data_IF_334922689494
#
_entry.id   IF_334922689494
#
_cell.length_a   1.000
_cell.length_b   1.000
_cell.length_c   1.000
_cell.angle_alpha   90.00
_cell.angle_beta   90.00
_cell.angle_gamma   90.00
#
_symmetry.space_group_name_H-M   'P 1'
#
loop_
_entity.id
_entity.type
_entity.pdbx_description
1 polymer ?
#
# COMPACT_ATOMS: atom_id res chain seq x y z
N UNK A 1 3.92 -12.32 0.93
CA UNK A 1 3.68 -10.82 -0.27
C UNK A 1 1.78 -10.80 0.46
N UNK A 2 1.77 -9.71 1.15
CA UNK A 2 0.55 -9.57 0.88
C UNK A 2 -0.74 -9.46 -0.18
N UNK A 3 -0.01 -8.79 -1.54
CA UNK A 3 -1.00 -9.20 -2.56
C UNK A 3 -1.65 -10.24 -2.87
N UNK A 4 -0.40 -11.20 -2.76
CA UNK A 4 -0.74 -12.79 -3.01
C UNK A 4 -1.93 -13.61 -1.94
N UNK A 5 -1.76 -12.88 -1.04
CA UNK A 5 -2.59 -13.71 0.16
C UNK A 5 -3.94 -12.72 0.16
N UNK A 6 -4.59 -11.52 -0.16
CA UNK A 6 -5.70 -10.42 -0.23
C UNK A 6 -6.07 -11.56 -2.03
N UNK A 7 -5.23 -11.67 -2.83
CA UNK A 7 -6.07 -12.07 -4.15
C UNK A 7 -6.58 -13.58 -3.91
N UNK A 8 -6.06 -14.67 -2.96
CA UNK A 8 -6.49 -15.57 -2.73
C UNK A 8 -7.59 -15.75 -1.78
N UNK A 9 -7.77 -14.73 -1.06
CA UNK A 9 -8.85 -14.34 -0.52
C UNK A 9 -10.33 -13.51 -0.90
N UNK A 10 -10.05 -13.20 -1.74
CA UNK A 10 -11.02 -11.86 -2.64
C UNK A 10 -11.11 -12.20 -3.88
N UNK A 11 -10.37 -12.54 -5.04
CA UNK A 11 -10.62 -13.00 -5.96
C UNK A 11 -11.83 -14.31 -6.39
N UNK A 12 -12.42 -14.32 -7.72
CA UNK A 12 -12.85 -15.16 -7.89
C UNK A 12 -12.43 -16.29 -8.75
N UNK A 13 -12.70 -17.13 -8.25
CA UNK A 13 -11.63 -18.35 -8.90
C UNK A 13 -10.00 -19.03 -8.49
N UNK A 14 -9.36 -19.62 -8.72
CA UNK A 14 -8.20 -19.93 -8.52
C UNK A 14 -7.17 -19.32 -8.69
N UNK A 15 -6.45 -18.52 -7.71
CA UNK A 15 -5.51 -17.67 -7.53
C UNK A 15 -4.19 -18.68 -7.46
N UNK A 16 -3.23 -18.07 -8.64
CA UNK A 16 -1.91 -18.95 -8.72
C UNK A 16 -0.68 -18.28 -7.75
N UNK A 17 0.15 -18.70 -7.36
CA UNK A 17 1.15 -17.74 -6.79
C UNK A 17 1.76 -17.13 -8.44
N UNK A 18 2.02 -18.32 -8.97
CA UNK A 18 3.02 -18.01 -9.95
C UNK A 18 2.49 -17.20 -11.13
N UNK A 19 0.92 -16.50 -10.97
CA UNK A 19 0.64 -15.08 -11.82
C UNK A 19 1.59 -13.91 -11.28
N UNK A 20 1.90 -14.06 -10.31
CA UNK A 20 2.42 -12.70 -9.42
C UNK A 20 4.39 -12.47 -9.84
N UNK A 21 4.62 -14.02 -10.92
CA UNK A 21 6.04 -13.76 -10.68
C UNK A 21 5.97 -13.20 -12.90
N UNK A 22 4.87 -13.04 -13.38
CA UNK A 22 4.38 -12.55 -14.30
C UNK A 22 4.89 -11.05 -14.28
N UNK A 23 4.90 -10.01 -15.84
CA UNK A 23 4.80 -9.05 -15.99
C UNK A 23 3.82 -7.78 -15.03
N UNK A 24 2.78 -8.41 -14.74
CA UNK A 24 2.07 -7.65 -14.14
C UNK A 24 2.01 -8.00 -12.78
N UNK A 25 3.10 -8.65 -11.83
CA UNK A 25 3.11 -8.47 -10.46
C UNK A 25 4.66 -8.48 -10.20
N UNK A 26 5.81 -8.88 -10.25
CA UNK A 26 6.44 -8.29 -9.68
C UNK A 26 7.42 -7.84 -10.35
N UNK A 27 7.53 -7.45 -11.94
CA UNK A 27 8.17 -6.50 -12.60
C UNK A 27 7.55 -4.90 -12.55
N UNK A 28 6.01 -4.87 -12.55
CA UNK A 28 5.30 -3.93 -12.13
C UNK A 28 5.74 -3.45 -11.17
N UNK A 29 5.17 -4.06 -9.88
CA UNK A 29 6.20 -3.46 -8.55
C UNK A 29 7.11 -3.59 -8.61
N UNK A 30 8.30 -3.66 -9.10
CA UNK A 30 9.44 -3.28 -8.84
C UNK A 30 9.90 -2.14 -9.45
N UNK A 31 9.55 -1.80 -10.82
CA UNK A 31 9.07 -0.65 -11.46
C UNK A 31 8.49 0.05 -11.20
N UNK A 32 7.69 0.01 -10.30
CA UNK A 32 6.44 1.21 -9.33
C UNK A 32 6.99 1.51 -8.41
N UNK A 33 7.54 0.50 -7.45
CA UNK A 33 8.78 1.11 -6.26
C UNK A 33 9.94 1.74 -6.41
N UNK A 34 10.55 1.51 -7.69
CA UNK A 34 11.43 2.54 -7.68
C UNK A 34 11.13 3.71 -8.74
N UNK A 35 10.34 3.90 -9.60
CA UNK A 35 9.86 5.35 -10.58
C UNK A 35 8.96 5.56 -10.60
N UNK A 36 7.75 5.29 -9.39
CA UNK A 36 6.31 5.48 -9.52
C UNK A 36 5.69 6.99 -8.97
N UNK A 37 4.82 7.36 -9.24
CA UNK A 37 4.25 8.66 -8.58
C UNK A 37 4.13 8.28 -7.72
N UNK A 38 3.71 7.52 -6.71
CA UNK A 38 3.45 6.80 -5.88
C UNK A 38 4.58 7.22 -4.61
N UNK A 39 5.85 6.59 -5.49
CA UNK A 39 7.19 6.07 -4.65
C UNK A 39 7.42 7.65 -4.77
N UNK A 40 7.41 8.58 -5.77
CA UNK A 40 7.49 9.79 -5.32
C UNK A 40 7.21 11.07 -4.05
N UNK A 41 6.26 10.82 -4.20
CA UNK A 41 5.14 11.69 -3.35
C UNK A 41 5.29 10.74 -2.14
N UNK A 42 5.32 10.01 -1.61
CA UNK A 42 5.19 9.08 -0.48
C UNK A 42 6.86 9.73 0.57
N UNK A 43 8.07 9.14 -0.62
CA UNK A 43 9.10 9.90 -0.32
C UNK A 43 9.09 11.56 0.00
N UNK A 44 8.28 12.60 -0.59
CA UNK A 44 8.42 13.77 -0.37
C UNK A 44 7.36 14.13 0.96
N UNK A 45 5.88 13.09 1.35
CA UNK A 45 5.72 12.88 1.89
C UNK A 45 6.22 12.49 3.61
N UNK A 46 6.91 11.49 3.16
CA UNK A 46 7.85 11.32 4.54
C UNK A 46 9.00 12.45 5.03
N UNK A 47 9.65 12.78 4.19
CA UNK A 47 10.67 13.98 4.02
C UNK A 47 10.59 15.70 4.59
N UNK A 48 9.37 15.94 4.28
CA UNK A 48 8.51 17.40 4.48
C UNK A 48 7.56 17.06 5.62
N UNK A 49 6.73 16.14 5.97
CA UNK A 49 5.30 16.19 6.40
C UNK A 49 4.25 17.10 5.50
N UNK A 50 4.26 17.38 4.71
CA UNK A 50 2.92 18.02 3.76
C UNK A 50 2.33 16.67 3.74
N UNK A 51 0.87 17.51 3.60
CA UNK A 51 -0.22 16.41 3.24
C UNK A 51 -0.16 16.20 1.30
N UNK A 52 -0.50 14.89 1.80
CA UNK A 52 -0.86 13.78 0.41
C UNK A 52 -1.73 15.11 -0.66
N UNK A 53 -2.64 15.86 -0.09
CA UNK A 53 -3.31 16.73 -1.29
C UNK A 53 -2.02 17.65 -1.67
N UNK A 54 -1.81 18.50 -0.62
CA UNK A 54 -0.54 19.47 -1.13
C UNK A 54 0.34 18.70 -2.09
N UNK A 55 0.91 17.83 -1.87
CA UNK A 55 2.18 17.50 -2.43
C UNK A 55 1.66 16.69 -4.07
N UNK A 56 0.17 15.74 -4.50
CA UNK A 56 -0.47 15.83 -5.39
C UNK A 56 -0.40 17.10 -6.40
N UNK A 57 -1.23 18.61 -5.25
CA UNK A 57 -0.74 20.08 -6.50
C UNK A 57 0.42 20.06 -6.87
N UNK A 58 1.59 19.89 -5.54
CA UNK A 58 2.48 20.43 -6.16
C UNK A 58 3.33 19.96 -6.95
N UNK A 59 3.47 18.60 -7.16
CA UNK A 59 4.06 17.50 -7.45
C UNK A 59 3.61 16.84 -9.20
N UNK A 60 2.48 16.97 -8.92
CA UNK A 60 0.97 16.03 -9.77
C UNK A 60 0.11 16.77 -10.77
N UNK A 61 0.18 18.16 -10.34
CA UNK A 61 -0.22 19.27 -11.21
C UNK A 61 -1.45 19.05 -10.87
N UNK A 62 -2.25 17.90 -9.84
CA UNK A 62 -3.62 18.13 -9.43
C UNK A 62 -4.26 16.51 -9.58
N UNK A 63 -3.07 15.80 -10.48
CA UNK A 63 -3.30 14.22 -10.46
C UNK A 63 -3.74 13.99 -9.15
N UNK A 64 -4.64 12.82 -9.16
CA UNK A 64 -4.67 11.82 -7.65
C UNK A 64 -4.21 10.61 -7.71
N UNK A 65 -3.41 10.82 -6.76
CA UNK A 65 -2.56 8.88 -6.07
C UNK A 65 -3.63 8.17 -6.24
N UNK A 66 -3.33 7.19 -6.79
CA UNK A 66 -4.03 5.74 -6.37
C UNK A 66 -3.66 4.99 -5.27
N UNK A 67 -2.56 4.74 -5.53
CA UNK A 67 -2.29 4.18 -3.73
C UNK A 67 -2.50 4.48 -2.84
N UNK A 68 -2.89 5.53 -2.15
CA UNK A 68 -3.79 6.32 -0.77
C UNK A 68 -4.87 5.73 -1.08
N UNK A 69 -5.75 6.07 -2.05
CA UNK A 69 -7.20 5.80 -2.28
C UNK A 69 -7.86 4.49 -2.17
N UNK A 70 -6.57 3.18 -3.20
CA UNK A 70 -6.95 1.82 -2.70
C UNK A 70 -6.28 1.94 -1.20
N UNK A 71 -5.46 2.23 -0.63
CA UNK A 71 -5.32 1.76 0.70
C UNK A 71 -6.73 1.88 1.60
N UNK A 72 -7.60 2.67 1.49
CA UNK A 72 -8.57 3.35 1.93
C UNK A 72 -9.40 1.98 1.97
N UNK A 73 -10.01 1.84 0.52
CA UNK A 73 -10.80 0.73 -0.01
C UNK A 73 -9.93 -0.61 0.97
N UNK A 74 -9.40 -1.34 0.87
CA UNK A 74 -8.61 -2.45 1.25
C UNK A 74 -8.66 -2.30 2.90
N UNK A 75 -8.62 -1.39 3.72
CA UNK A 75 -9.19 -0.84 4.61
C UNK A 75 -10.82 -1.61 5.37
N UNK A 76 -11.94 -0.68 4.15
CA UNK A 76 -12.81 -1.17 4.40
C UNK A 76 -13.01 -2.34 3.93
N UNK A 77 -12.73 -3.20 2.72
CA UNK A 77 -12.73 -4.35 3.16
C UNK A 77 -12.72 -5.61 4.05
N UNK A 78 -11.02 -5.15 4.72
CA UNK A 78 -10.61 -6.11 5.27
C UNK A 78 -11.40 -5.70 6.99
N UNK A 79 -11.25 -4.26 7.17
CA UNK A 79 -12.49 -4.11 8.58
C UNK A 79 -13.82 -4.93 8.38
N UNK A 80 -14.45 -5.04 6.96
CA UNK A 80 -16.22 -5.69 7.01
C UNK A 80 -15.46 -7.21 7.11
N UNK A 81 -14.70 -7.86 6.97
CA UNK A 81 -14.16 -8.94 7.05
C UNK A 81 -13.15 -9.45 8.33
N UNK A 82 -13.12 -8.44 9.10
CA UNK A 82 -12.08 -8.75 10.48
C UNK A 82 -10.58 -9.17 10.43
N UNK A 83 -10.32 -8.75 9.02
CA UNK A 83 -8.97 -9.46 8.73
C UNK A 83 -7.87 -8.31 8.95
N UNK A 84 -8.18 -7.03 9.16
CA UNK A 84 -7.19 -5.66 9.33
C UNK A 84 -6.07 -6.03 9.76
N UNK A 85 -5.61 -7.39 10.73
CA UNK A 85 -4.56 -7.54 11.12
C UNK A 85 -3.65 -8.73 10.58
N UNK A 86 -4.12 -9.01 9.45
CA UNK A 86 -3.69 -10.28 8.53
C UNK A 86 -3.32 -9.09 7.68
N UNK A 87 -2.89 -8.21 6.85
CA UNK A 87 -2.54 -6.79 6.51
C UNK A 87 -1.65 -6.16 6.67
N UNK A 88 -1.17 -6.13 7.95
CA UNK A 88 -0.35 -5.07 8.79
C UNK A 88 0.68 -3.92 7.47
N UNK A 89 1.00 -4.14 6.50
CA UNK A 89 1.58 -3.32 5.84
C UNK A 89 0.62 -2.28 5.03
N UNK A 90 -0.61 -3.27 4.28
CA UNK A 90 -1.66 -2.41 3.76
C UNK A 90 -2.29 -1.62 5.21
N UNK A 91 -2.22 -1.77 5.97
CA UNK A 91 -2.85 -0.65 6.98
C UNK A 91 -1.88 0.03 7.42
N UNK A 92 -0.47 -0.37 7.71
CA UNK A 92 0.54 0.77 7.83
C UNK A 92 0.23 1.96 6.47
N UNK A 93 0.20 1.86 5.41
CA UNK A 93 -0.12 3.04 4.50
C UNK A 93 -1.42 3.71 4.72
N UNK A 94 -2.60 2.81 4.72
CA UNK A 94 -4.06 3.48 5.15
C UNK A 94 -3.65 4.40 6.15
N UNK A 95 -3.03 3.81 7.60
CA UNK A 95 -3.37 4.62 8.77
C UNK A 95 -2.16 6.24 8.96
N UNK A 96 -1.15 6.00 7.79
CA UNK A 96 0.07 6.74 7.79
C UNK A 96 -0.62 7.88 6.63
N UNK A 97 -1.54 7.61 5.79
CA UNK A 97 -1.94 8.53 4.81
C UNK A 97 -3.56 9.30 4.59
N UNK A 98 -4.44 8.33 6.68
CA UNK A 98 -5.76 9.03 6.65
C UNK A 98 -5.95 8.79 8.08
N UNK A 99 -5.08 8.38 8.94
CA UNK A 99 -5.35 8.29 11.00
C UNK A 99 -3.88 8.93 11.13
N UNK A 100 -3.13 10.24 10.61
CA UNK A 100 -1.86 10.26 10.79
C UNK A 100 -1.28 9.73 11.95
N UNK A 101 -0.86 8.35 11.84
CA UNK A 101 -0.10 7.85 12.10
C UNK A 101 1.08 8.48 11.47
N UNK A 102 2.38 8.70 12.67
CA UNK A 102 3.77 8.94 12.16
C UNK A 102 4.56 8.14 11.21
N UNK A 103 4.73 8.54 10.20
CA UNK A 103 5.17 7.83 8.87
C UNK A 103 7.05 6.77 9.62
N UNK A 104 7.80 7.54 10.83
CA UNK A 104 8.77 7.44 11.26
C UNK A 104 8.79 5.93 11.85
N UNK A 105 7.03 5.51 12.40
CA UNK A 105 6.48 4.05 13.22
C UNK A 105 6.89 2.77 11.74
N UNK A 106 6.51 3.47 10.13
CA UNK A 106 6.88 2.42 9.47
C UNK A 106 7.02 1.38 9.25
N UNK A 107 8.10 1.21 9.69
CA UNK A 107 9.14 -0.17 9.63
C UNK A 107 8.99 -0.96 10.77
N UNK A 108 8.16 -0.54 11.84
CA UNK A 108 7.83 -1.57 13.19
C UNK A 108 6.75 -2.40 12.42
N UNK A 109 5.55 -2.04 11.35
CA UNK A 109 4.76 -2.87 10.90
C UNK A 109 5.23 -4.12 10.71
N UNK A 110 6.99 -4.17 9.77
CA UNK A 110 7.42 -5.00 8.76
C UNK A 110 8.16 -6.08 10.26
N UNK A 111 8.28 -5.54 11.39
CA UNK A 111 9.10 -5.90 12.45
C UNK A 111 8.14 -7.42 13.18
N UNK A 112 7.02 -7.66 13.22
CA UNK A 112 6.18 -8.00 13.37
C UNK A 112 4.87 -8.50 12.45
N UNK A 113 5.73 -8.96 11.33
CA UNK A 113 4.68 -9.06 9.69
C UNK A 113 4.51 -10.91 10.07
N UNK A 114 2.75 -11.23 9.94
CA UNK A 114 2.68 -13.00 9.75
C UNK A 114 3.30 -13.53 9.26
N UNK A 115 4.71 -13.19 8.06
CA UNK A 115 5.16 -14.05 7.49
C UNK A 115 6.22 -14.25 8.04
N UNK A 116 6.49 -14.42 9.67
CA UNK A 116 7.57 -14.36 9.76
C UNK A 116 7.68 -14.94 11.50
N UNK A 117 5.85 -14.97 11.79
CA UNK A 117 5.54 -15.58 12.95
C UNK A 117 5.16 -17.24 12.42
#
# INVERSE_FOLDING_TARGET
MEMIAFAKLFCRGPVSPATFLESCGVADLITTCYGGRNRKVAEAFACTGKSIEQLEKEMLNGQKLQGPQTARELHSILQHKGLVDKFPLFMAVYRVCYESQPVGEFIRCLQNHPEHM
#
